data_IF_382827460871
#
_entry.id   IF_382827460871
#
_cell.length_a   1.000
_cell.length_b   1.000
_cell.length_c   1.000
_cell.angle_alpha   90.00
_cell.angle_beta   90.00
_cell.angle_gamma   90.00
#
_symmetry.space_group_name_H-M   'P 1'
#
loop_
_entity.id
_entity.type
_entity.pdbx_description
1 polymer ?
#
# COMPACT_ATOMS: atom_id res chain seq x y z
N UNK A 1 -46.14 8.89 49.25
CA UNK A 1 -44.86 9.57 50.41
C UNK A 1 -43.89 10.30 49.49
N UNK A 2 -44.31 11.90 49.30
CA UNK A 2 -43.77 12.60 48.79
C UNK A 2 -42.18 12.89 49.13
N UNK A 3 -41.78 13.62 48.25
CA UNK A 3 -40.87 14.71 48.66
C UNK A 3 -39.63 14.73 47.18
N UNK A 4 -40.21 15.93 46.30
CA UNK A 4 -39.70 17.43 45.85
C UNK A 4 -38.50 17.37 46.04
N UNK A 5 -37.98 18.40 44.76
CA UNK A 5 -37.17 19.00 44.61
C UNK A 5 -35.76 18.53 44.16
N UNK A 6 -34.92 19.10 43.71
CA UNK A 6 -34.46 20.82 43.41
C UNK A 6 -34.05 21.06 41.83
N UNK A 7 -34.78 22.31 41.15
CA UNK A 7 -34.00 22.85 40.05
C UNK A 7 -32.93 23.94 40.49
N UNK A 8 -31.31 23.84 39.93
CA UNK A 8 -30.58 24.90 40.28
C UNK A 8 -30.38 25.57 38.49
N UNK A 9 -30.53 26.66 38.61
CA UNK A 9 -30.72 28.26 37.40
C UNK A 9 -28.77 28.28 36.70
N UNK A 10 -29.01 28.34 35.56
CA UNK A 10 -28.35 28.76 35.05
C UNK A 10 -27.53 30.64 35.40
N UNK A 11 -25.98 30.79 35.60
CA UNK A 11 -25.56 32.00 35.60
C UNK A 11 -24.98 32.66 34.53
N UNK A 12 -24.80 33.29 34.24
CA UNK A 12 -24.63 34.70 32.63
C UNK A 12 -23.60 34.67 31.96
N UNK A 13 -23.84 35.12 30.71
CA UNK A 13 -23.05 36.19 29.68
C UNK A 13 -22.43 37.36 30.48
N UNK A 14 -21.49 37.23 29.84
CA UNK A 14 -20.60 38.63 30.34
C UNK A 14 -19.80 38.97 28.77
N UNK A 15 -20.56 39.82 27.66
CA UNK A 15 -19.78 40.58 27.32
C UNK A 15 -19.28 41.68 27.56
N UNK A 16 -18.11 42.26 26.92
CA UNK A 16 -17.09 43.46 26.75
C UNK A 16 -16.11 43.31 25.89
N UNK A 17 -16.27 43.89 24.79
CA UNK A 17 -16.59 45.04 24.35
C UNK A 17 -14.69 45.35 23.43
N UNK A 18 -14.51 45.72 22.13
CA UNK A 18 -13.66 46.02 21.85
C UNK A 18 -12.74 47.28 22.18
N UNK A 19 -11.41 46.93 21.80
CA UNK A 19 -10.85 48.45 21.67
C UNK A 19 -10.12 48.31 20.64
N UNK A 20 -10.38 49.37 19.06
CA UNK A 20 -9.33 50.09 18.66
C UNK A 20 -8.55 50.31 18.83
N UNK A 21 -6.96 50.66 18.60
CA UNK A 21 -6.14 51.68 18.53
C UNK A 21 -5.41 51.94 17.32
N UNK A 22 -5.51 52.73 16.61
CA UNK A 22 -4.79 53.54 15.26
C UNK A 22 -4.23 54.49 15.25
N UNK A 23 -2.94 54.77 14.37
CA UNK A 23 -1.83 55.49 14.54
C UNK A 23 -0.45 55.33 15.13
N UNK A 24 0.37 56.39 14.74
CA UNK A 24 0.86 56.88 13.82
C UNK A 24 2.48 56.71 13.14
N UNK A 25 2.37 57.14 11.95
CA UNK A 25 3.78 57.98 11.37
C UNK A 25 4.72 58.50 11.77
N UNK A 26 5.95 58.03 11.32
CA UNK A 26 7.57 58.73 11.57
C UNK A 26 8.26 58.22 10.72
N UNK A 27 8.48 59.65 9.97
CA UNK A 27 9.75 59.55 8.73
C UNK A 27 11.09 60.24 9.77
N UNK A 28 11.97 59.88 8.73
CA UNK A 28 13.15 60.57 8.07
C UNK A 28 14.10 60.59 9.14
N UNK A 29 15.18 60.22 9.37
CA UNK A 29 16.81 61.16 8.92
C UNK A 29 18.18 60.34 8.10
N UNK A 30 18.59 60.90 7.24
CA UNK A 30 19.68 60.34 6.80
C UNK A 30 20.76 60.42 7.75
N UNK A 31 22.04 59.94 7.58
CA UNK A 31 23.21 60.84 7.89
C UNK A 31 24.44 59.68 7.48
N UNK A 32 25.11 60.23 6.78
CA UNK A 32 26.40 59.58 5.82
C UNK A 32 27.09 59.89 6.51
N UNK A 33 28.16 59.07 7.13
CA UNK A 33 29.65 59.11 8.05
C UNK A 33 30.81 58.60 7.10
N UNK A 34 31.59 58.58 6.48
CA UNK A 34 32.45 58.21 6.08
C UNK A 34 33.55 57.95 7.11
N UNK A 35 34.46 56.74 7.17
CA UNK A 35 35.50 56.19 7.81
C UNK A 35 36.04 55.26 6.70
N UNK A 36 37.13 55.67 6.22
CA UNK A 36 38.23 54.45 6.15
C UNK A 36 38.87 53.82 6.91
N UNK A 37 39.05 52.93 7.00
CA UNK A 37 40.45 52.38 7.95
C UNK A 37 41.11 50.84 7.35
N UNK A 38 42.03 50.65 6.37
CA UNK A 38 42.90 49.29 5.99
C UNK A 38 42.58 47.98 6.87
N UNK A 39 42.89 47.04 6.08
CA UNK A 39 43.64 45.86 5.95
C UNK A 39 43.44 44.69 7.31
N UNK A 40 42.37 43.53 6.69
CA UNK A 40 43.19 42.62 6.79
C UNK A 40 42.54 41.27 5.46
N UNK A 41 43.13 41.42 4.69
CA UNK A 41 43.01 39.69 4.06
C UNK A 41 42.79 38.63 5.11
N UNK A 42 41.80 38.30 5.70
CA UNK A 42 41.39 36.76 5.86
C UNK A 42 40.73 35.74 4.90
N UNK A 43 41.62 35.13 4.08
CA UNK A 43 41.04 33.90 3.17
C UNK A 43 40.04 33.27 4.28
N UNK A 44 38.49 34.11 4.15
CA UNK A 44 37.50 32.31 4.64
C UNK A 44 37.24 31.91 3.16
N UNK A 45 37.67 30.45 3.11
CA UNK A 45 37.02 29.69 2.04
C UNK A 45 35.31 29.79 2.23
N UNK A 46 35.19 30.71 1.14
CA UNK A 46 33.26 30.48 1.00
C UNK A 46 33.29 29.07 0.30
N UNK A 47 32.74 28.05 1.25
CA UNK A 47 32.53 27.03 0.71
C UNK A 47 31.06 27.47 -0.13
N UNK A 48 31.42 27.76 -2.03
CA UNK A 48 29.98 27.94 -1.87
C UNK A 48 29.12 27.00 -2.09
N UNK A 49 28.42 27.04 -1.41
CA UNK A 49 27.06 27.07 -1.60
C UNK A 49 26.56 27.02 -2.87
N UNK A 50 26.50 26.18 -3.72
CA UNK A 50 26.23 25.83 -5.18
C UNK A 50 24.40 26.49 -4.83
N UNK A 51 24.18 27.37 -4.93
CA UNK A 51 22.62 27.78 -5.04
C UNK A 51 21.89 27.30 -6.37
N UNK A 52 21.09 25.89 -5.43
CA UNK A 52 20.08 24.96 -6.68
C UNK A 52 19.46 26.05 -7.31
N UNK A 53 19.42 26.76 -8.17
CA UNK A 53 19.20 27.23 -9.27
C UNK A 53 17.36 26.98 -9.09
N UNK A 54 16.49 28.10 -8.66
CA UNK A 54 14.88 27.80 -8.52
C UNK A 54 14.37 27.47 -9.75
N UNK A 55 14.22 26.40 -10.14
CA UNK A 55 13.39 25.78 -11.64
C UNK A 55 12.21 26.73 -11.30
N UNK A 56 12.45 27.57 -12.53
CA UNK A 56 11.08 28.34 -12.97
C UNK A 56 9.69 27.21 -13.48
N UNK A 57 8.72 27.72 -13.37
CA UNK A 57 7.16 27.27 -13.61
C UNK A 57 6.95 27.40 -14.94
N UNK A 58 7.11 26.72 -15.96
CA UNK A 58 6.42 27.18 -17.43
C UNK A 58 5.13 27.47 -17.84
N UNK A 59 4.46 27.43 -18.50
CA UNK A 59 3.24 27.40 -19.19
C UNK A 59 2.28 25.83 -19.55
N UNK A 60 3.03 24.95 -19.99
CA UNK A 60 2.93 24.37 -20.37
C UNK A 60 2.45 23.39 -19.26
N UNK A 61 0.78 22.81 -18.99
CA UNK A 61 0.22 22.15 -18.42
C UNK A 61 0.84 20.36 -18.44
N UNK A 62 0.94 19.70 -17.11
CA UNK A 62 1.04 18.44 -17.12
C UNK A 62 -0.25 17.66 -16.78
N UNK A 63 -0.55 16.74 -17.84
CA UNK A 63 -1.84 15.73 -17.92
C UNK A 63 -1.43 14.09 -17.70
N UNK A 64 -2.13 13.83 -16.96
CA UNK A 64 -1.21 12.39 -16.83
C UNK A 64 -2.27 11.09 -16.87
N UNK A 65 -2.23 10.30 -17.35
CA UNK A 65 -2.93 8.73 -17.98
C UNK A 65 -2.55 7.92 -16.95
N UNK A 66 -3.48 7.05 -16.56
CA UNK A 66 -2.67 5.59 -16.51
C UNK A 66 -2.90 4.33 -17.43
N UNK A 67 -2.15 3.32 -16.75
CA UNK A 67 -2.16 2.70 -17.79
C UNK A 67 -1.38 1.32 -17.05
N UNK A 68 -2.47 0.23 -16.56
CA UNK A 68 -2.42 -0.88 -15.85
C UNK A 68 -1.73 -1.90 -16.67
N UNK A 69 -0.85 -2.77 -16.51
CA UNK A 69 0.27 -3.84 -16.81
C UNK A 69 -0.99 -4.84 -17.49
N UNK A 70 -1.08 -4.82 -18.52
CA UNK A 70 -2.20 -5.84 -19.61
C UNK A 70 -2.50 -7.24 -18.55
N UNK A 71 -3.81 -7.22 -18.40
CA UNK A 71 -4.36 -8.13 -17.56
C UNK A 71 -4.92 -8.92 -19.29
N UNK A 72 -4.10 -10.50 -19.52
CA UNK A 72 -5.01 -11.00 -20.60
C UNK A 72 -5.74 -11.92 -19.77
N UNK A 73 -7.12 -11.23 -20.07
CA UNK A 73 -8.64 -11.79 -19.96
C UNK A 73 -9.76 -11.57 -18.58
N UNK A 74 -10.63 -11.26 -18.51
CA UNK A 74 -11.51 -10.74 -17.67
C UNK A 74 -11.58 -11.50 -16.81
N UNK A 75 -11.00 -11.06 -15.82
CA UNK A 75 -11.52 -10.85 -14.07
C UNK A 75 -11.04 -10.05 -13.53
N UNK A 76 -11.88 -8.87 -12.96
CA UNK A 76 -11.79 -7.42 -12.70
C UNK A 76 -11.02 -7.63 -11.34
N UNK A 77 -10.00 -7.51 -11.23
CA UNK A 77 -9.19 -7.88 -9.81
C UNK A 77 -8.09 -6.53 -9.71
N UNK A 78 -8.05 -5.29 -10.75
CA UNK A 78 -7.35 -4.34 -10.55
C UNK A 78 -7.44 -3.18 -10.93
N UNK A 79 -9.09 -3.06 -11.35
CA UNK A 79 -9.18 -1.91 -12.28
C UNK A 79 -9.34 -0.68 -10.89
N UNK A 80 -9.03 0.57 -11.25
CA UNK A 80 -8.93 1.75 -10.56
C UNK A 80 -10.22 2.24 -10.05
N UNK A 81 -11.78 2.22 -9.08
CA UNK A 81 -12.69 2.90 -9.08
C UNK A 81 -12.45 4.61 -9.18
N UNK A 82 -13.40 4.95 -9.57
CA UNK A 82 -13.86 6.82 -9.45
C UNK A 82 -13.41 7.21 -8.09
N UNK A 83 -12.50 8.08 -8.24
CA UNK A 83 -12.76 8.60 -6.99
C UNK A 83 -11.00 7.77 -5.89
N UNK A 84 -10.53 6.63 -6.89
CA UNK A 84 -9.30 6.21 -6.65
C UNK A 84 -8.07 7.86 -6.56
N UNK A 85 -7.30 7.98 -5.46
CA UNK A 85 -6.46 8.24 -5.12
C UNK A 85 -5.05 8.01 -5.62
N UNK A 86 -4.10 8.63 -6.01
CA UNK A 86 -2.42 8.37 -5.86
C UNK A 86 -1.77 9.31 -5.18
N UNK A 87 -0.53 9.79 -5.14
CA UNK A 87 0.35 9.97 -4.52
C UNK A 87 1.21 10.31 -5.89
N UNK A 88 2.22 11.33 -5.87
CA UNK A 88 3.18 11.76 -7.20
C UNK A 88 4.18 12.61 -7.02
N UNK A 89 5.04 12.29 -6.97
CA UNK A 89 6.54 12.96 -6.68
C UNK A 89 6.71 13.49 -8.13
N UNK A 90 7.78 14.22 -8.50
CA UNK A 90 8.58 14.44 -9.17
C UNK A 90 10.01 15.33 -9.05
N UNK A 91 10.86 15.13 -9.81
CA UNK A 91 12.58 15.51 -9.86
C UNK A 91 12.63 16.19 -10.77
N UNK A 92 13.49 16.61 -10.89
CA UNK A 92 14.41 16.84 -12.49
C UNK A 92 14.98 15.44 -12.81
N UNK A 93 15.01 15.40 -13.90
CA UNK A 93 15.67 14.09 -14.74
C UNK A 93 17.51 13.65 -13.68
N UNK A 94 17.30 12.86 -12.94
CA UNK A 94 18.56 12.48 -12.31
C UNK A 94 18.42 12.79 -10.87
N UNK A 95 17.58 13.49 -10.45
CA UNK A 95 17.28 13.75 -9.01
C UNK A 95 16.96 12.57 -7.91
N UNK A 96 17.11 12.98 -6.77
CA UNK A 96 16.18 12.16 -6.31
C UNK A 96 15.31 12.74 -5.13
N UNK A 97 14.26 12.18 -5.03
CA UNK A 97 12.98 12.76 -4.16
C UNK A 97 13.13 12.66 -2.95
N UNK A 98 14.84 12.60 -2.36
CA UNK A 98 15.27 12.68 -0.95
C UNK A 98 16.04 14.25 -1.18
N UNK A 99 16.11 14.92 -2.00
CA UNK A 99 16.37 16.50 -2.01
C UNK A 99 15.45 17.00 -2.95
N UNK A 100 15.91 17.91 -3.44
CA UNK A 100 14.61 19.46 -4.01
C UNK A 100 13.59 18.12 -5.09
N UNK A 101 12.58 18.35 -4.60
CA UNK A 101 10.91 17.76 -5.62
C UNK A 101 10.73 18.88 -5.91
N UNK A 102 9.98 18.65 -7.55
CA UNK A 102 9.33 19.83 -8.13
C UNK A 102 7.88 19.37 -8.04
N UNK A 103 7.89 18.11 -8.14
CA UNK A 103 6.09 18.18 -7.58
C UNK A 103 6.60 17.09 -5.98
N UNK A 104 6.02 17.02 -5.16
CA UNK A 104 6.18 16.78 -3.59
C UNK A 104 4.61 16.23 -3.46
N UNK A 105 4.24 14.99 -3.25
CA UNK A 105 3.13 14.40 -2.86
C UNK A 105 1.64 14.63 -3.43
N UNK A 106 1.75 15.38 -4.61
CA UNK A 106 0.18 15.88 -5.75
C UNK A 106 -0.28 14.75 -5.39
N UNK A 107 -1.50 14.68 -4.88
CA UNK A 107 -2.86 14.04 -5.30
C UNK A 107 -3.30 13.70 -6.81
N UNK A 108 -3.47 12.70 -6.97
CA UNK A 108 -4.09 12.72 -8.50
C UNK A 108 -5.46 11.44 -8.40
N UNK A 109 -6.39 12.00 -8.76
CA UNK A 109 -7.85 11.04 -8.36
C UNK A 109 -7.65 10.50 -9.86
N UNK A 110 -8.44 9.01 -10.07
CA UNK A 110 -8.82 8.60 -11.03
C UNK A 110 -9.89 9.14 -10.99
N UNK A 111 -10.79 8.98 -12.60
CA UNK A 111 -12.02 9.56 -13.09
C UNK A 111 -12.57 8.41 -13.80
N UNK A 112 -12.10 8.51 -15.07
CA UNK A 112 -12.39 7.79 -15.79
C UNK A 112 -12.26 7.51 -17.02
N UNK A 113 -12.05 6.36 -18.31
CA UNK A 113 -11.30 6.09 -19.38
C UNK A 113 -9.65 6.40 -19.66
N UNK A 114 -9.15 5.67 -18.44
CA UNK A 114 -7.69 5.99 -17.94
C UNK A 114 -7.07 7.59 -17.67
N UNK A 115 -7.78 8.46 -17.85
CA UNK A 115 -7.59 9.48 -17.07
C UNK A 115 -7.32 10.16 -15.21
N UNK A 116 -5.99 10.59 -15.64
CA UNK A 116 -5.91 11.04 -13.57
C UNK A 116 -6.13 12.60 -13.93
N UNK A 117 -7.06 13.18 -12.70
CA UNK A 117 -6.79 14.65 -12.39
C UNK A 117 -6.34 14.94 -11.39
N UNK A 118 -5.18 15.98 -11.41
CA UNK A 118 -4.09 16.62 -10.53
C UNK A 118 -5.10 17.05 -9.75
N UNK A 119 -5.06 17.29 -8.33
CA UNK A 119 -5.88 18.30 -7.40
C UNK A 119 -5.68 19.65 -7.46
N UNK A 120 -4.31 19.58 -7.80
CA UNK A 120 -3.77 21.31 -8.42
C UNK A 120 -3.06 21.10 -9.88
N UNK A 121 -3.46 21.99 -10.76
CA UNK A 121 -2.82 22.12 -11.77
C UNK A 121 -1.41 22.25 -11.81
N UNK A 122 -0.41 21.24 -12.33
CA UNK A 122 1.52 21.38 -12.57
C UNK A 122 1.13 21.46 -13.82
N UNK A 123 2.67 22.45 -14.00
CA UNK A 123 3.04 22.69 -15.36
C UNK A 123 4.67 22.16 -16.08
N UNK A 124 4.70 21.81 -16.83
CA UNK A 124 6.52 21.77 -17.03
C UNK A 124 7.32 23.20 -16.46
N UNK A 125 8.77 22.70 -16.30
CA UNK A 125 9.79 23.70 -15.77
C UNK A 125 10.06 24.19 -17.41
N UNK A 126 10.13 25.79 -16.93
CA UNK A 126 10.56 26.26 -18.09
C UNK A 126 12.06 25.95 -18.84
N UNK A 127 12.21 26.07 -20.00
CA UNK A 127 13.03 25.13 -20.96
C UNK A 127 13.18 24.06 -20.92
N UNK A 128 14.22 23.35 -21.66
CA UNK A 128 14.09 21.68 -22.59
C UNK A 128 14.56 21.14 -20.93
N UNK A 129 14.08 21.07 -19.32
CA UNK A 129 13.96 20.26 -18.47
C UNK A 129 13.21 19.14 -18.29
N UNK A 130 14.03 18.16 -17.73
CA UNK A 130 12.91 16.89 -18.08
C UNK A 130 12.99 16.75 -16.89
N UNK A 131 11.25 15.53 -16.47
CA UNK A 131 11.05 15.52 -15.18
C UNK A 131 11.07 14.18 -15.19
N UNK A 132 11.63 13.48 -14.11
CA UNK A 132 11.10 12.03 -13.60
C UNK A 132 10.14 11.89 -12.40
N UNK A 133 9.16 10.79 -12.97
CA UNK A 133 8.07 10.87 -11.98
C UNK A 133 7.93 9.54 -10.91
N UNK A 134 7.73 9.57 -10.05
CA UNK A 134 7.38 8.67 -9.28
C UNK A 134 5.70 8.68 -8.29
N UNK A 135 4.93 7.42 -9.08
CA UNK A 135 3.61 7.78 -8.19
C UNK A 135 3.29 6.50 -8.10
N UNK A 136 2.28 6.79 -6.28
CA UNK A 136 2.13 5.67 -5.98
C UNK A 136 0.36 5.43 -5.70
N UNK A 137 0.56 4.17 -5.33
CA UNK A 137 -1.45 3.89 -4.72
C UNK A 137 -1.26 2.94 -3.47
N UNK A 138 -2.49 2.94 -2.41
CA UNK A 138 -3.03 4.12 -2.10
C UNK A 138 -2.65 5.60 -1.68
N UNK A 139 -3.29 6.91 -2.04
CA UNK A 139 -2.58 7.92 -1.58
C UNK A 139 -2.05 8.24 -0.46
N UNK A 140 -1.22 8.81 0.26
CA UNK A 140 -1.21 9.01 1.91
C UNK A 140 -1.47 10.32 1.98
N UNK A 141 -1.62 11.11 3.11
CA UNK A 141 -1.53 12.08 3.46
C UNK A 141 0.16 12.58 3.26
N UNK A 142 0.25 12.34 3.94
CA UNK A 142 1.34 12.82 5.21
C UNK A 142 3.07 12.21 3.82
N UNK A 143 2.80 10.89 2.82
CA UNK A 143 3.50 11.06 2.30
C UNK A 143 4.72 10.67 2.42
N UNK A 144 6.04 11.27 1.97
CA UNK A 144 6.82 10.58 2.23
C UNK A 144 8.03 12.03 2.59
N UNK A 145 8.61 12.34 3.92
CA UNK A 145 9.19 12.61 4.95
C UNK A 145 10.34 13.28 3.71
N UNK A 146 10.85 14.63 3.91
CA UNK A 146 11.60 15.05 2.97
C UNK A 146 13.02 14.40 3.71
N UNK A 147 14.28 14.56 2.98
CA UNK A 147 15.47 13.81 2.99
C UNK A 147 15.36 12.38 3.12
N UNK A 148 14.16 11.42 2.84
CA UNK A 148 13.82 10.28 2.33
C UNK A 148 13.04 9.68 1.22
N UNK A 149 13.48 8.62 0.88
CA UNK A 149 12.56 8.12 -0.41
C UNK A 149 11.12 7.05 0.51
N UNK A 150 11.49 7.00 1.59
CA UNK A 150 10.84 5.71 2.28
C UNK A 150 9.46 6.13 2.61
N UNK A 151 8.46 4.99 2.30
CA UNK A 151 6.87 5.45 2.04
C UNK A 151 6.40 4.51 3.30
N UNK A 152 5.85 4.02 4.15
CA UNK A 152 5.40 3.20 5.41
C UNK A 152 4.19 2.43 4.81
N UNK A 153 4.22 0.98 4.17
CA UNK A 153 3.26 0.40 4.34
C UNK A 153 2.51 -0.69 4.59
N UNK A 154 1.24 -0.71 4.82
CA UNK A 154 0.84 -1.72 5.57
C UNK A 154 -0.73 -2.18 4.44
N UNK A 155 -0.87 -3.41 5.21
CA UNK A 155 -1.70 -4.36 4.65
C UNK A 155 -3.67 -4.31 5.90
N UNK A 156 -4.37 -4.17 5.28
CA UNK A 156 -5.38 -3.92 6.27
C UNK A 156 -5.64 -5.92 6.82
N UNK A 157 -5.98 -6.30 8.02
CA UNK A 157 -5.76 -7.04 8.46
C UNK A 157 -7.33 -7.98 8.15
N UNK A 158 -8.38 -6.87 7.66
CA UNK A 158 -9.85 -7.34 7.77
C UNK A 158 -9.64 -7.11 5.94
N UNK A 159 -9.29 -8.23 5.38
CA UNK A 159 -9.53 -7.90 3.58
C UNK A 159 -10.98 -8.16 3.10
N UNK A 160 -12.12 -9.11 3.97
CA UNK A 160 -13.03 -9.39 3.51
C UNK A 160 -13.97 -8.43 2.58
N UNK A 161 -13.96 -7.32 2.85
CA UNK A 161 -14.46 -6.40 1.76
C UNK A 161 -13.67 -5.74 0.76
N UNK A 162 -14.15 -5.42 -0.14
CA UNK A 162 -13.82 -4.89 -1.48
C UNK A 162 -13.03 -3.46 -1.14
N UNK A 163 -13.34 -2.83 -0.37
CA UNK A 163 -12.37 -1.35 0.12
C UNK A 163 -11.01 -1.66 0.79
N UNK A 164 -10.89 -2.77 1.52
CA UNK A 164 -10.39 -3.20 2.47
C UNK A 164 -9.28 -3.68 1.69
N UNK A 165 -9.34 -4.52 0.80
CA UNK A 165 -8.32 -5.69 -0.56
C UNK A 165 -8.03 -4.45 -1.36
N UNK A 166 -9.18 -3.57 -1.95
CA UNK A 166 -8.29 -1.91 -2.78
C UNK A 166 -7.31 -1.80 -1.80
N UNK A 167 -7.30 -1.17 -0.73
CA UNK A 167 -6.04 -0.55 0.29
C UNK A 167 -5.29 -1.19 0.57
N UNK A 168 -5.00 -2.38 0.50
CA UNK A 168 -4.10 -3.35 1.05
C UNK A 168 -3.50 -3.38 -0.59
N UNK A 169 -3.79 -2.95 -1.50
CA UNK A 169 -3.29 -3.18 -2.61
C UNK A 169 -2.57 -2.17 -3.00
N UNK A 170 -1.34 -2.07 -3.05
CA UNK A 170 -0.25 -1.11 -2.93
C UNK A 170 1.03 -1.75 -4.16
N UNK A 171 0.84 0.31 -4.74
CA UNK A 171 1.04 -0.07 -6.57
C UNK A 171 1.84 1.33 -6.47
N UNK A 172 2.71 0.84 -7.53
CA UNK A 172 3.87 2.11 -7.63
C UNK A 172 3.77 1.93 -9.60
N UNK A 173 3.85 3.43 -10.17
CA UNK A 173 4.13 3.51 -11.13
C UNK A 173 5.52 4.31 -11.29
N UNK A 174 6.30 4.55 -12.67
CA UNK A 174 7.58 5.34 -12.60
C UNK A 174 7.62 5.29 -14.25
N UNK A 175 7.87 6.97 -14.62
CA UNK A 175 8.09 7.76 -15.75
C UNK A 175 9.02 8.46 -15.73
N UNK A 176 10.43 8.00 -16.34
CA UNK A 176 11.49 9.08 -16.48
C UNK A 176 11.52 9.64 -17.73
N UNK A 177 12.52 10.82 -17.89
CA UNK A 177 13.04 11.65 -19.02
C UNK A 177 12.14 12.54 -19.52
N UNK A 178 10.70 12.50 -18.93
CA UNK A 178 9.79 12.86 -19.38
C UNK A 178 9.47 15.05 -19.50
N UNK A 179 8.76 15.30 -20.83
CA UNK A 179 9.93 16.60 -21.11
C UNK A 179 8.01 17.43 -21.77
N UNK A 180 7.63 18.71 -22.19
CA UNK A 180 6.78 19.64 -22.34
C UNK A 180 6.56 19.34 -23.59
N UNK A 181 7.39 18.06 -24.10
CA UNK A 181 7.01 17.92 -25.77
C UNK A 181 5.86 16.44 -25.51
N UNK A 182 5.82 15.56 -24.53
CA UNK A 182 4.81 14.78 -24.23
C UNK A 182 3.64 14.97 -23.99
N UNK A 183 2.30 14.80 -24.45
CA UNK A 183 1.12 14.97 -24.49
C UNK A 183 0.69 14.69 -23.04
N UNK A 184 1.09 13.48 -22.80
CA UNK A 184 0.68 13.20 -21.11
C UNK A 184 1.44 12.18 -20.89
N UNK A 185 1.93 12.13 -19.68
CA UNK A 185 2.59 11.05 -18.62
C UNK A 185 1.94 9.96 -18.54
N UNK A 186 1.96 9.14 -19.11
CA UNK A 186 1.30 7.50 -18.80
C UNK A 186 2.15 7.01 -17.53
N UNK A 187 0.94 6.72 -16.62
CA UNK A 187 1.95 6.02 -15.45
C UNK A 187 1.30 4.46 -15.50
N UNK A 188 2.23 3.81 -15.57
CA UNK A 188 2.07 2.27 -15.90
C UNK A 188 2.33 1.97 -14.61
N UNK A 189 0.98 1.40 -13.65
CA UNK A 189 1.43 0.61 -12.25
C UNK A 189 1.42 -0.62 -12.34
N UNK A 190 2.12 -1.13 -11.33
CA UNK A 190 3.03 -2.70 -11.24
C UNK A 190 2.41 -2.78 -9.31
N UNK A 191 1.85 -3.89 -9.58
CA UNK A 191 1.96 -4.96 -7.93
C UNK A 191 3.27 -4.92 -7.17
N UNK A 192 3.50 -4.28 -5.81
CA UNK A 192 4.72 -4.41 -5.25
C UNK A 192 4.43 -4.91 -4.15
N UNK A 193 3.43 -5.59 -3.69
CA UNK A 193 2.95 -6.53 -2.50
C UNK A 193 2.75 -7.72 -3.08
N UNK A 194 2.77 -9.28 -2.13
CA UNK A 194 2.30 -10.49 -2.72
C UNK A 194 1.35 -10.96 -2.86
N UNK A 195 0.84 -11.74 -3.22
CA UNK A 195 -0.61 -12.70 -2.76
C UNK A 195 -0.38 -14.11 -3.01
N UNK A 196 -0.51 -14.77 -1.48
CA UNK A 196 -1.55 -15.89 -1.42
C UNK A 196 -2.81 -16.26 -1.88
N UNK A 197 -3.19 -16.92 -3.14
CA UNK A 197 -4.08 -17.72 -3.26
C UNK A 197 -4.42 -18.64 -2.70
N UNK A 198 -5.56 -19.20 -2.65
CA UNK A 198 -6.14 -20.57 -1.87
C UNK A 198 -6.85 -21.66 -3.09
N UNK A 199 -6.25 -22.72 -2.48
CA UNK A 199 -6.96 -23.93 -3.58
C UNK A 199 -7.51 -24.97 -2.64
N UNK A 200 -8.39 -25.12 -1.89
CA UNK A 200 -9.28 -26.09 -1.13
C UNK A 200 -9.43 -27.32 -2.26
N UNK A 201 -8.55 -28.50 -1.30
CA UNK A 201 -9.48 -30.06 -2.16
C UNK A 201 -10.53 -30.54 -0.74
N UNK A 202 -11.84 -30.46 -1.27
CA UNK A 202 -12.18 -31.26 -0.23
C UNK A 202 -11.66 -33.04 0.19
N UNK A 203 -12.13 -33.57 1.40
CA UNK A 203 -12.15 -34.55 1.23
C UNK A 203 -12.93 -35.75 0.92
N UNK A 204 -12.52 -37.44 0.59
CA UNK A 204 -13.14 -38.19 -0.11
C UNK A 204 -14.90 -38.26 0.35
N UNK A 205 -15.28 -37.54 1.65
CA UNK A 205 -16.77 -37.72 2.13
C UNK A 205 -17.70 -36.22 1.60
N UNK A 206 -16.72 -35.01 1.13
CA UNK A 206 -17.07 -34.19 0.84
C UNK A 206 -17.22 -34.11 -0.79
N UNK A 207 -18.11 -33.02 -1.27
CA UNK A 207 -17.93 -32.17 -2.41
C UNK A 207 -17.32 -31.37 -2.36
N UNK A 208 -16.86 -30.23 -3.87
CA UNK A 208 -16.79 -29.08 -3.66
C UNK A 208 -17.77 -27.84 -3.70
N UNK A 209 -18.83 -28.59 -4.31
CA UNK A 209 -20.44 -28.00 -4.02
C UNK A 209 -20.71 -27.73 -2.33
N UNK A 210 -20.34 -29.08 -1.66
CA UNK A 210 -20.50 -28.90 -0.19
C UNK A 210 -19.55 -27.75 0.83
N UNK A 211 -19.12 -27.82 0.95
CA UNK A 211 -17.56 -26.94 0.47
C UNK A 211 -17.78 -25.51 0.33
N UNK A 212 -18.70 -25.64 -1.14
CA UNK A 212 -18.77 -24.01 -0.62
C UNK A 212 -20.27 -23.43 -0.29
N UNK A 213 -21.47 -24.65 -0.27
CA UNK A 213 -22.64 -24.10 0.46
C UNK A 213 -22.10 -23.84 2.09
N UNK A 214 -21.15 -24.31 2.83
CA UNK A 214 -20.96 -24.01 3.97
C UNK A 214 -19.78 -22.99 4.02
N UNK A 215 -19.55 -22.24 2.71
CA UNK A 215 -18.57 -20.94 2.76
C UNK A 215 -17.45 -21.16 3.86
N UNK A 216 -16.44 -21.94 3.82
CA UNK A 216 -14.94 -21.95 4.70
C UNK A 216 -14.63 -20.38 5.04
N UNK A 217 -14.51 -19.72 6.18
CA UNK A 217 -13.96 -18.87 6.77
C UNK A 217 -12.30 -19.01 6.66
N UNK A 218 -11.31 -18.34 5.90
CA UNK A 218 -9.61 -18.50 6.67
C UNK A 218 -9.25 -17.67 6.79
N UNK A 219 -8.38 -17.68 7.42
CA UNK A 219 -7.40 -16.10 8.06
C UNK A 219 -5.93 -16.72 7.83
N UNK A 220 -5.07 -16.04 7.18
CA UNK A 220 -3.67 -16.51 7.76
C UNK A 220 -3.10 -15.76 9.36
N UNK A 221 -2.17 -16.26 9.79
CA UNK A 221 -1.75 -15.84 11.27
C UNK A 221 -0.08 -15.81 11.17
N UNK A 222 0.10 -14.88 11.99
CA UNK A 222 1.72 -14.87 11.77
C UNK A 222 2.48 -13.68 11.00
N UNK A 223 1.59 -13.42 9.94
CA UNK A 223 2.22 -12.83 8.63
C UNK A 223 2.59 -11.27 9.64
N UNK A 224 3.60 -11.03 9.26
CA UNK A 224 3.91 -8.87 8.73
C UNK A 224 3.30 -8.70 8.01
N UNK A 225 2.82 -7.54 8.69
CA UNK A 225 1.66 -6.60 8.10
C UNK A 225 1.86 -5.39 7.67
N UNK A 226 3.33 -4.78 8.52
CA UNK A 226 3.49 -3.86 8.13
C UNK A 226 5.12 -3.18 7.45
N UNK A 227 5.48 -2.97 6.62
CA UNK A 227 7.16 -2.72 6.07
C UNK A 227 7.15 -1.29 5.93
N UNK A 228 8.52 -0.53 5.66
CA UNK A 228 8.80 1.00 5.04
C UNK A 228 8.90 0.38 3.39
N UNK A 229 8.73 1.00 2.46
CA UNK A 229 8.99 0.81 1.11
C UNK A 229 9.92 1.89 0.92
N UNK A 230 11.09 1.93 0.05
CA UNK A 230 11.44 2.63 -0.54
C UNK A 230 11.25 2.99 -2.25
N UNK A 231 10.45 4.08 -2.48
CA UNK A 231 9.86 4.26 -3.82
C UNK A 231 11.45 4.73 -4.67
N UNK A 232 12.48 4.73 -4.48
CA UNK A 232 13.49 4.70 -5.39
C UNK A 232 14.24 3.46 -6.42
N UNK A 233 14.81 2.74 -5.21
CA UNK A 233 15.07 1.31 -5.52
C UNK A 233 13.76 0.31 -5.36
N UNK A 234 12.72 0.49 -4.55
CA UNK A 234 11.35 -0.38 -4.98
C UNK A 234 11.59 -1.63 -4.07
N UNK A 235 12.26 -1.69 -2.86
CA UNK A 235 12.73 -2.48 -1.63
C UNK A 235 12.11 -2.18 -0.38
N UNK A 236 11.76 -3.58 0.29
CA UNK A 236 11.08 -3.45 1.65
C UNK A 236 12.40 -3.58 2.81
N UNK A 237 11.86 -2.64 3.44
CA UNK A 237 12.87 -3.36 4.83
C UNK A 237 11.80 -3.07 6.43
N UNK A 238 12.18 -2.99 7.27
CA UNK A 238 11.87 -2.97 8.79
C UNK A 238 10.06 -3.59 8.61
N UNK A 239 10.03 -4.71 8.52
CA UNK A 239 8.84 -5.32 8.71
C UNK A 239 8.43 -5.88 10.03
N UNK A 240 7.25 -5.16 10.44
CA UNK A 240 6.82 -5.53 11.48
C UNK A 240 5.41 -5.73 11.43
N UNK A 241 4.65 -5.56 12.72
CA UNK A 241 3.12 -5.66 12.95
C UNK A 241 2.63 -7.39 12.71
N UNK A 242 2.87 -7.78 13.80
CA UNK A 242 2.28 -9.75 13.29
C UNK A 242 0.79 -9.74 13.65
N UNK A 243 -0.12 -9.69 13.22
CA UNK A 243 -1.41 -9.60 12.60
C UNK A 243 -2.00 -10.95 12.28
N UNK A 244 -3.71 -11.44 12.21
CA UNK A 244 -4.02 -12.38 11.72
C UNK A 244 -4.79 -11.56 10.80
N UNK A 245 -5.00 -12.14 9.30
CA UNK A 245 -5.76 -11.63 7.96
C UNK A 245 -6.63 -12.39 7.93
N UNK A 246 -7.46 -11.40 7.67
CA UNK A 246 -9.02 -12.56 6.92
C UNK A 246 -8.63 -12.47 5.39
N UNK A 247 -8.89 -13.22 4.80
CA UNK A 247 -8.71 -13.55 3.28
C UNK A 247 -9.95 -12.84 2.62
N UNK A 248 -9.67 -12.09 1.61
CA UNK A 248 -10.63 -11.30 0.52
C UNK A 248 -11.41 -12.87 -0.33
N UNK A 249 -12.24 -12.08 -1.69
CA UNK A 249 -12.71 -12.89 -2.60
C UNK A 249 -13.58 -13.67 -2.03
N UNK A 250 -14.43 -14.20 -3.30
CA UNK A 250 -15.50 -15.41 -2.95
C UNK A 250 -14.65 -16.42 -3.52
N UNK A 251 -15.42 -17.58 -2.86
CA UNK A 251 -15.25 -19.08 -3.31
C UNK A 251 -16.08 -19.46 -4.34
N UNK A 252 -15.35 -20.21 -5.14
CA UNK A 252 -16.13 -20.85 -6.22
C UNK A 252 -15.17 -21.77 -7.05
N UNK A 253 -16.22 -22.78 -6.98
CA UNK A 253 -15.85 -24.39 -7.71
C UNK A 253 -14.77 -24.35 -9.14
N UNK A 254 -13.94 -25.05 -9.00
CA UNK A 254 -13.07 -24.86 -10.23
C UNK A 254 -12.48 -26.73 -9.76
N UNK A 255 -12.70 -27.52 -11.25
CA UNK A 255 -12.09 -28.71 -10.80
C UNK A 255 -12.12 -29.52 -9.81
N UNK A 256 -13.30 -29.44 -8.75
CA UNK A 256 -14.15 -29.97 -7.95
C UNK A 256 -13.03 -30.08 -6.61
N UNK A 257 -12.68 -28.12 -6.25
CA UNK A 257 -11.61 -27.75 -5.74
C UNK A 257 -12.41 -26.22 -5.73
N UNK A 258 -12.30 -25.44 -4.01
CA UNK A 258 -12.45 -24.32 -3.55
C UNK A 258 -11.56 -23.32 -4.02
N UNK A 259 -11.35 -22.32 -5.22
CA UNK A 259 -10.70 -21.43 -4.94
C UNK A 259 -11.36 -19.92 -5.05
N UNK A 260 -10.84 -18.90 -5.11
CA UNK A 260 -11.41 -17.72 -5.11
C UNK A 260 -10.68 -16.84 -3.26
N UNK A 261 -10.75 -17.64 -2.75
CA UNK A 261 -9.95 -16.97 -1.56
C UNK A 261 -8.87 -16.48 -1.86
N UNK A 262 -8.19 -15.66 -1.14
CA UNK A 262 -6.94 -14.70 -1.51
C UNK A 262 -6.14 -13.98 -0.42
N UNK A 263 -5.27 -13.99 -0.31
CA UNK A 263 -4.20 -12.61 0.94
C UNK A 263 -3.24 -11.76 0.13
N UNK A 264 -3.49 -10.36 0.08
CA UNK A 264 -2.71 -9.53 -0.42
C UNK A 264 -1.76 -9.40 0.71
N UNK A 265 -0.32 -9.81 1.31
CA UNK A 265 0.70 -9.63 2.04
C UNK A 265 1.80 -8.58 1.85
N UNK A 266 2.81 -8.29 2.55
CA UNK A 266 3.73 -7.91 2.88
C UNK A 266 4.69 -8.86 2.21
N UNK A 267 5.67 -8.62 1.33
CA UNK A 267 6.62 -9.71 0.84
C UNK A 267 7.63 -9.72 2.09
N UNK A 268 7.52 -11.44 2.25
CA UNK A 268 8.44 -11.87 3.49
C UNK A 268 8.68 -13.71 3.09
N UNK A 269 9.73 -13.69 3.88
CA UNK A 269 9.83 -15.28 4.19
C UNK A 269 9.24 -15.87 4.88
N UNK A 270 8.00 -16.91 4.58
CA UNK A 270 7.15 -17.55 5.35
C UNK A 270 8.39 -18.98 5.92
N UNK A 271 8.09 -18.68 7.57
CA UNK A 271 9.13 -20.02 7.80
C UNK A 271 8.15 -20.98 7.64
N UNK A 272 8.69 -22.15 7.97
CA UNK A 272 8.04 -23.65 8.11
C UNK A 272 7.49 -23.49 9.89
N UNK A 273 6.29 -24.09 10.05
CA UNK A 273 5.77 -24.27 11.47
C UNK A 273 5.30 -22.43 12.21
N UNK A 274 5.55 -21.71 11.58
CA UNK A 274 5.58 -20.25 12.50
C UNK A 274 4.14 -19.37 12.01
N UNK A 275 3.83 -19.84 11.07
CA UNK A 275 2.89 -18.89 10.36
C UNK A 275 1.85 -20.25 9.81
N UNK A 276 0.48 -20.14 10.04
CA UNK A 276 -0.71 -20.90 9.82
C UNK A 276 -1.75 -20.30 9.03
N UNK A 277 -2.46 -21.12 8.43
CA UNK A 277 -4.09 -20.68 8.04
C UNK A 277 -4.95 -21.33 9.48
N UNK A 278 -6.03 -20.87 9.91
CA UNK A 278 -7.03 -20.76 10.55
C UNK A 278 -8.29 -21.53 9.46
N UNK A 279 -8.92 -22.17 9.62
CA UNK A 279 -9.88 -22.61 8.37
C UNK A 279 -11.52 -22.82 9.53
N UNK A 280 -12.18 -21.56 9.59
CA UNK A 280 -13.89 -22.45 10.40
C UNK A 280 -14.68 -22.44 9.17
N UNK A 281 -15.23 -23.58 9.30
CA UNK A 281 -15.95 -24.79 8.57
C UNK A 281 -17.38 -25.65 9.32
N UNK A 282 -18.34 -25.53 9.31
CA UNK A 282 -19.24 -25.80 9.36
C UNK A 282 -19.21 -26.26 10.92
N UNK A 283 -19.02 -25.29 12.52
CA UNK A 283 -18.77 -24.93 13.43
C UNK A 283 -17.64 -25.74 14.24
N UNK A 284 -16.44 -26.22 13.24
CA UNK A 284 -15.55 -26.61 13.71
C UNK A 284 -14.25 -25.79 13.07
N UNK A 285 -13.23 -25.66 14.09
CA UNK A 285 -11.99 -24.97 13.12
C UNK A 285 -10.76 -25.87 12.99
N UNK A 286 -10.38 -25.52 12.23
CA UNK A 286 -9.13 -26.67 11.43
C UNK A 286 -7.72 -25.55 10.90
N UNK A 287 -7.08 -26.21 10.95
CA UNK A 287 -5.61 -25.46 11.17
C UNK A 287 -4.61 -25.87 10.02
N UNK A 288 -3.45 -25.43 9.57
CA UNK A 288 -2.32 -25.90 8.91
C UNK A 288 -1.68 -24.96 9.00
N UNK A 289 -0.23 -25.51 8.92
CA UNK A 289 0.89 -24.42 8.41
C UNK A 289 0.62 -23.77 6.90
N UNK A 290 1.34 -22.66 7.02
CA UNK A 290 1.55 -22.33 5.84
C UNK A 290 2.77 -22.52 5.45
N UNK A 291 3.05 -22.93 4.10
CA UNK A 291 3.97 -23.99 3.81
C UNK A 291 5.46 -22.95 3.44
N UNK A 292 6.61 -23.31 4.09
CA UNK A 292 7.84 -22.44 3.50
C UNK A 292 7.75 -21.98 2.48
N UNK A 293 7.87 -20.82 2.07
CA UNK A 293 7.69 -19.81 0.48
C UNK A 293 8.42 -18.59 0.73
N UNK A 294 9.47 -17.83 0.03
CA UNK A 294 9.70 -16.73 -0.42
C UNK A 294 8.84 -15.97 -1.02
N UNK A 295 8.25 -14.99 -0.07
CA UNK A 295 7.27 -14.26 -1.05
C UNK A 295 8.14 -12.89 -1.18
N UNK A 296 8.52 -12.84 -2.96
CA UNK A 296 9.28 -11.74 -2.70
C UNK A 296 7.83 -10.55 -3.74
N UNK A 297 8.43 -9.48 -3.77
CA UNK A 297 7.14 -8.45 -4.35
C UNK A 297 6.83 -8.42 -5.78
N UNK A 298 5.77 -8.11 -5.93
CA UNK A 298 5.38 -8.75 -7.35
C UNK A 298 4.73 -9.49 -7.56
N UNK A 299 4.78 -10.87 -6.68
CA UNK A 299 4.35 -12.05 -6.97
C UNK A 299 3.31 -12.72 -6.50
N UNK A 300 2.58 -14.03 -6.92
CA UNK A 300 1.70 -14.38 -6.17
C UNK A 300 2.24 -16.30 -6.12
N UNK A 301 1.58 -16.72 -4.93
CA UNK A 301 1.42 -18.28 -5.05
C UNK A 301 0.19 -19.04 -4.77
N UNK A 302 -0.06 -20.20 -5.28
CA UNK A 302 -1.04 -20.51 -4.94
C UNK A 302 -0.50 -22.33 -3.66
N UNK A 303 -1.30 -21.68 -2.27
CA UNK A 303 -1.78 -22.40 -1.51
C UNK A 303 -2.21 -23.55 -1.69
N UNK A 304 -2.18 -24.76 -1.67
CA UNK A 304 -3.14 -26.19 -1.69
C UNK A 304 -3.43 -26.60 -0.61
N UNK A 305 -4.28 -26.91 -0.23
CA UNK A 305 -4.79 -26.86 1.27
C UNK A 305 -5.88 -28.65 1.00
N UNK A 306 -5.67 -29.06 1.68
CA UNK A 306 -6.30 -30.55 1.59
C UNK A 306 -7.20 -30.92 2.67
N UNK A 307 -8.16 -31.64 2.78
CA UNK A 307 -8.91 -31.34 4.10
C UNK A 307 -8.64 -33.56 4.11
N UNK A 308 -8.04 -34.05 5.16
CA UNK A 308 -8.03 -34.92 5.34
C UNK A 308 -9.32 -35.95 5.92
N UNK A 309 -8.99 -36.78 5.62
CA UNK A 309 -10.36 -37.93 6.03
C UNK A 309 -9.76 -38.43 7.81
N UNK A 310 -9.84 -37.40 8.98
CA UNK A 310 -9.45 -37.65 9.89
C UNK A 310 -10.41 -36.89 10.89
N UNK A 311 -9.97 -37.74 12.58
CA UNK A 311 -10.80 -36.84 13.48
C UNK A 311 -10.40 -35.86 14.20
N UNK A 312 -8.72 -35.42 12.95
CA UNK A 312 -8.23 -34.67 13.40
C UNK A 312 -8.63 -32.94 12.59
N UNK A 313 -8.71 -32.35 13.30
CA UNK A 313 -8.72 -30.82 12.94
C UNK A 313 -7.49 -30.01 12.39
N UNK A 314 -6.59 -30.63 11.62
CA UNK A 314 -5.28 -30.51 11.17
C UNK A 314 -5.23 -30.83 9.54
N UNK A 315 -5.40 -29.94 8.96
CA UNK A 315 -5.46 -30.05 7.16
C UNK A 315 -3.48 -30.33 6.89
N UNK A 316 -3.33 -30.86 5.88
CA UNK A 316 -2.37 -30.47 4.72
C UNK A 316 -2.28 -29.42 4.16
N UNK A 317 -1.16 -28.91 3.82
CA UNK A 317 -0.66 -27.69 2.50
C UNK A 317 0.54 -27.58 2.31
N UNK A 318 0.46 -27.19 1.06
CA UNK A 318 1.69 -27.12 0.10
C UNK A 318 1.49 -26.19 -0.79
N UNK A 319 2.73 -25.13 -0.83
CA UNK A 319 3.12 -24.23 -2.06
C UNK A 319 3.24 -24.75 -3.67
N UNK A 320 2.31 -23.71 -3.97
CA UNK A 320 2.78 -24.17 -5.51
C UNK A 320 3.61 -23.29 -6.23
N UNK A 321 3.60 -23.33 -7.70
CA UNK A 321 4.09 -22.87 -8.47
C UNK A 321 4.42 -20.87 -8.10
N UNK A 322 5.45 -20.35 -7.92
CA UNK A 322 5.73 -18.82 -7.30
C UNK A 322 5.50 -18.69 -8.78
N UNK A 323 4.70 -17.23 -8.99
CA UNK A 323 4.49 -16.26 -10.62
C UNK A 323 4.46 -15.45 -10.39
N UNK A 324 4.66 -13.98 -10.98
CA UNK A 324 4.49 -12.90 -11.03
C UNK A 324 3.20 -12.42 -10.23
N UNK A 325 2.42 -11.75 -9.75
CA UNK A 325 1.53 -11.07 -9.83
C UNK A 325 1.27 -10.19 -11.07
N UNK A 326 0.69 -11.00 -11.91
CA UNK A 326 0.42 -10.11 -13.48
C UNK A 326 -1.61 -10.33 -12.74
N UNK A 327 -1.86 -9.25 -13.52
CA UNK A 327 -3.67 -9.70 -13.28
C UNK A 327 -4.20 -10.91 -14.71
N UNK A 328 -3.34 -12.05 -14.33
CA UNK A 328 -3.61 -13.22 -15.26
C UNK A 328 -4.88 -14.20 -14.35
N UNK A 329 -5.82 -14.36 -14.79
CA UNK A 329 -6.98 -14.94 -14.65
C UNK A 329 -6.29 -16.41 -13.71
N UNK A 330 -6.97 -16.57 -12.66
CA UNK A 330 -6.78 -18.25 -12.21
C UNK A 330 -5.98 -19.07 -12.85
N UNK A 331 -4.94 -19.81 -12.76
CA UNK A 331 -4.19 -20.51 -13.16
C UNK A 331 -4.20 -21.75 -13.90
N UNK A 332 -4.50 -22.06 -14.81
CA UNK A 332 -5.15 -23.10 -15.46
C UNK A 332 -4.36 -24.13 -14.86
N UNK A 333 -5.14 -25.31 -14.69
CA UNK A 333 -4.12 -26.18 -13.24
C UNK A 333 -3.78 -27.46 -14.65
N UNK A 334 -4.10 -27.07 -15.50
CA UNK A 334 -3.38 -28.22 -16.78
C UNK A 334 -1.92 -28.54 -16.80
N UNK A 335 -0.81 -27.82 -16.19
CA UNK A 335 0.31 -27.79 -16.30
C UNK A 335 0.61 -28.06 -14.49
N UNK A 336 -0.13 -28.78 -14.04
CA UNK A 336 0.95 -29.37 -12.54
C UNK A 336 2.11 -30.54 -12.89
N UNK A 337 2.54 -30.00 -13.33
CA UNK A 337 4.20 -30.98 -13.53
C UNK A 337 4.55 -31.71 -11.98
N UNK A 338 4.35 -33.04 -11.86
CA UNK A 338 4.10 -33.56 -10.15
C UNK A 338 5.47 -32.44 -9.64
N UNK A 339 4.71 -32.33 -8.44
CA UNK A 339 5.73 -32.02 -7.20
C UNK A 339 5.33 -32.64 -6.35
N UNK A 340 6.79 -33.41 -6.06
CA UNK A 340 7.08 -34.25 -4.90
C UNK A 340 6.72 -33.68 -3.86
N UNK A 341 5.10 -34.26 -3.08
CA UNK A 341 5.09 -33.32 -1.80
C UNK A 341 6.51 -33.28 -0.80
N UNK A 342 6.54 -32.53 -0.41
CA UNK A 342 7.57 -31.99 1.38
C UNK A 342 6.54 -32.54 2.31
N UNK A 343 7.17 -33.90 2.53
CA UNK A 343 6.18 -34.99 3.95
C UNK A 343 6.80 -33.38 4.81
N UNK A 344 5.57 -32.70 5.43
CA UNK A 344 5.77 -32.25 7.12
C UNK A 344 5.00 -33.01 7.75
N UNK A 345 5.89 -33.23 8.28
CA UNK A 345 5.82 -34.08 9.69
C UNK A 345 4.80 -33.78 10.74
N UNK A 346 3.88 -34.05 11.08
CA UNK A 346 2.81 -33.45 11.48
C UNK A 346 3.43 -32.91 13.34
N UNK A 347 4.13 -31.36 13.36
CA UNK A 347 4.10 -30.81 14.72
C UNK A 347 2.68 -30.81 15.78
N UNK A 348 2.97 -31.64 16.73
CA UNK A 348 1.71 -31.90 17.50
C UNK A 348 1.06 -30.43 18.16
N UNK A 349 0.96 -29.30 17.84
CA UNK A 349 0.78 -28.13 18.77
C UNK A 349 0.13 -28.20 19.52
N UNK A 350 0.15 -27.83 20.89
CA UNK A 350 -0.35 -28.12 22.34
C UNK A 350 -1.40 -26.87 22.39
N UNK A 351 -2.88 -27.35 22.41
CA UNK A 351 -4.19 -26.24 22.04
C UNK A 351 -3.88 -25.46 23.40
N UNK A 352 -3.42 -25.07 23.83
CA UNK A 352 -3.48 -24.12 24.95
C UNK A 352 -3.18 -22.38 24.44
N UNK A 353 -3.04 -21.90 23.08
CA UNK A 353 -3.06 -20.75 22.91
C UNK A 353 -4.19 -20.18 22.09
N UNK A 354 -5.11 -21.26 21.81
CA UNK A 354 -6.31 -21.27 20.85
C UNK A 354 -7.53 -20.69 21.87
N UNK A 355 -7.72 -20.01 22.90
CA UNK A 355 -8.61 -19.36 23.69
C UNK A 355 -8.62 -17.78 24.19
N UNK A 356 -7.81 -17.30 23.14
CA UNK A 356 -7.81 -15.54 23.76
C UNK A 356 -8.31 -14.85 22.60
N UNK A 357 -9.25 -15.55 21.46
CA UNK A 357 -10.38 -14.35 20.55
C UNK A 357 -11.63 -14.80 21.14
N UNK A 358 -11.60 -13.99 22.73
CA UNK A 358 -13.55 -13.74 22.51
C UNK A 358 -13.14 -11.93 22.94
#
# INVERSE_FOLDING_TARGET
MSIIGKAEKPLPHNNNTMKKLILARGVLAASLFCCMSLGNTACVNRIDEESEAEIEEGTTPITFSIKMEKASTKVTNTAFEKGDRMGLFATTSSGSIKGKRYIDNLALEYTEGSTLVPKKTVFYPEGDVSLDFISYHPYQTEGVAAGTPVLPVSVQIDQSNEKNRAQSDFLVAKAQGITSKTKSVTLEFQHKLSKLAISLTPDASNSANDLLKANPRIIATGLKTSADYNLEDGTFSNLTGTQDIIASGEWSVKDNKLTGKEFIIIPQTINDGKQSFIMEWSGRIYSCAIPEVEMSSSTQCIINISAMQSNSNVLSSFAGKIKEWSSLPPIDTDNMEDYTAIHISALSFSLSNVYRIY
#
